data_IF_130611890641
#
_entry.id   IF_130611890641
#
_cell.length_a   1.000
_cell.length_b   1.000
_cell.length_c   1.000
_cell.angle_alpha   90.00
_cell.angle_beta   90.00
_cell.angle_gamma   90.00
#
_symmetry.space_group_name_H-M   'P 1'
#
loop_
_entity.id
_entity.type
_entity.pdbx_description
1 polymer ?
#
# COMPACT_ATOMS: atom_id res chain seq x y z
N UNK A 1 -32.18 15.32 22.60
CA UNK A 1 -30.81 15.17 22.76
C UNK A 1 -29.95 15.02 21.48
N UNK A 2 -28.91 15.74 21.63
CA UNK A 2 -28.53 16.17 19.88
C UNK A 2 -27.60 14.87 19.60
N UNK A 3 -28.05 14.27 18.44
CA UNK A 3 -27.08 13.26 18.08
C UNK A 3 -26.15 13.66 17.36
N UNK A 4 -25.80 15.08 16.59
CA UNK A 4 -25.43 15.48 15.77
C UNK A 4 -23.70 16.10 16.68
N UNK A 5 -24.17 16.42 18.12
CA UNK A 5 -23.11 16.98 18.71
C UNK A 5 -22.42 15.94 19.36
N UNK A 6 -23.22 14.83 19.75
CA UNK A 6 -22.01 13.36 20.17
C UNK A 6 -21.64 13.20 18.81
N UNK A 7 -22.07 12.84 17.95
CA UNK A 7 -20.86 12.57 16.20
C UNK A 7 -19.47 13.28 15.94
N UNK A 8 -19.90 14.40 16.62
CA UNK A 8 -18.68 15.51 16.47
C UNK A 8 -17.23 15.90 17.04
N UNK A 9 -18.21 15.68 18.74
CA UNK A 9 -16.95 15.01 19.68
C UNK A 9 -16.23 13.32 19.42
N UNK A 10 -17.19 12.26 19.02
CA UNK A 10 -16.65 11.09 18.88
C UNK A 10 -15.87 11.11 17.79
N UNK A 11 -15.74 11.86 16.48
CA UNK A 11 -14.75 12.28 15.22
C UNK A 11 -13.49 12.82 15.91
N UNK A 12 -13.57 14.03 16.95
CA UNK A 12 -12.56 14.75 17.09
C UNK A 12 -11.42 13.94 18.88
N UNK A 13 -12.19 12.99 19.36
CA UNK A 13 -11.38 12.02 20.08
C UNK A 13 -10.93 10.77 19.08
N UNK A 14 -11.31 10.57 18.11
CA UNK A 14 -10.85 9.66 16.94
C UNK A 14 -9.77 10.53 16.60
N UNK A 15 -10.00 11.77 16.08
CA UNK A 15 -8.84 12.38 15.81
C UNK A 15 -7.69 13.00 16.24
N UNK A 16 -7.87 12.74 17.67
CA UNK A 16 -7.06 12.86 18.53
C UNK A 16 -5.68 11.52 18.47
N UNK A 17 -6.67 10.21 19.22
CA UNK A 17 -5.78 8.82 18.73
C UNK A 17 -5.15 8.86 17.78
N UNK A 18 -5.54 9.17 16.68
CA UNK A 18 -5.06 8.69 15.12
C UNK A 18 -3.71 9.90 14.83
N UNK A 19 -3.99 10.52 15.99
CA UNK A 19 -1.97 11.59 15.50
C UNK A 19 -1.14 10.98 16.18
N UNK A 20 -1.58 10.19 17.15
CA UNK A 20 -0.35 9.38 18.02
C UNK A 20 0.61 8.54 17.28
N UNK A 21 0.18 7.95 16.40
CA UNK A 21 1.09 7.32 15.24
C UNK A 21 1.55 8.14 14.46
N UNK A 22 2.86 8.54 13.97
CA UNK A 22 3.15 9.40 12.62
C UNK A 22 3.17 8.29 11.64
N UNK A 23 1.98 7.68 11.68
CA UNK A 23 2.44 6.64 9.87
C UNK A 23 2.53 7.13 8.33
N UNK A 24 2.93 8.12 8.87
CA UNK A 24 2.70 8.67 7.05
C UNK A 24 4.51 9.71 7.23
N UNK A 25 5.07 9.87 8.78
CA UNK A 25 6.38 10.17 8.39
C UNK A 25 7.19 8.71 8.63
N UNK A 26 6.63 7.67 9.43
CA UNK A 26 7.25 6.26 9.16
C UNK A 26 7.80 6.05 7.98
N UNK A 27 6.43 5.79 7.17
CA UNK A 27 6.48 5.53 5.85
C UNK A 27 7.28 5.70 4.96
N UNK A 28 7.33 7.60 4.97
CA UNK A 28 8.66 8.47 4.30
C UNK A 28 9.90 7.73 4.56
N UNK A 29 10.15 7.82 6.31
CA UNK A 29 11.48 7.03 6.06
C UNK A 29 11.92 5.33 5.45
N UNK A 30 10.77 4.54 5.08
CA UNK A 30 11.16 3.53 4.72
C UNK A 30 11.07 3.95 3.02
N UNK A 31 10.81 4.81 2.62
CA UNK A 31 10.86 5.60 1.26
C UNK A 31 12.35 5.45 1.19
N UNK A 32 12.88 6.65 1.93
CA UNK A 32 14.11 6.88 2.09
C UNK A 32 15.21 6.09 2.15
N UNK A 33 14.85 4.95 2.96
CA UNK A 33 15.93 3.83 3.05
C UNK A 33 15.73 2.99 1.20
N UNK A 34 14.54 3.05 1.31
CA UNK A 34 14.61 2.23 -0.41
C UNK A 34 15.32 3.20 -1.05
N UNK A 35 15.65 4.32 -1.07
CA UNK A 35 15.62 4.84 -2.43
C UNK A 35 17.64 5.07 -2.21
N UNK A 36 17.80 5.20 -0.68
CA UNK A 36 19.25 4.95 -0.80
C UNK A 36 19.66 3.32 -1.28
N UNK A 37 19.27 2.18 -0.79
CA UNK A 37 19.64 0.87 -1.48
C UNK A 37 19.52 0.61 -2.78
N UNK A 38 18.57 1.31 -3.59
CA UNK A 38 18.80 1.78 -4.75
C UNK A 38 19.82 2.22 -5.66
N UNK A 39 20.05 3.31 -4.74
CA UNK A 39 21.17 4.14 -4.96
C UNK A 39 22.46 3.31 -4.60
N UNK A 40 22.38 2.45 -3.65
CA UNK A 40 23.95 1.94 -3.60
C UNK A 40 24.00 0.80 -4.61
N UNK A 41 22.93 0.27 -4.67
CA UNK A 41 22.61 -0.71 -5.77
C UNK A 41 23.65 0.17 -6.96
N UNK A 42 23.03 0.94 -8.12
CA UNK A 42 23.34 1.22 -8.83
C UNK A 42 24.62 2.52 -8.79
N UNK A 43 24.96 2.26 -8.21
CA UNK A 43 26.25 2.70 -7.45
C UNK A 43 27.16 1.19 -7.90
N UNK A 44 27.30 0.10 -7.48
CA UNK A 44 27.94 -0.86 -6.99
C UNK A 44 27.68 -1.56 -8.80
N UNK A 45 26.62 -1.40 -8.89
CA UNK A 45 25.87 -2.03 -10.54
C UNK A 45 27.48 -1.52 -11.37
N UNK A 46 27.22 0.06 -11.68
CA UNK A 46 28.42 1.25 -12.29
C UNK A 46 29.91 0.41 -11.91
N UNK A 47 30.30 0.01 -10.75
CA UNK A 47 31.40 0.07 -10.08
C UNK A 47 31.79 -1.24 -11.05
N UNK A 48 30.89 -2.41 -11.24
CA UNK A 48 31.34 -3.71 -11.42
C UNK A 48 31.08 -4.03 -13.45
N UNK A 49 30.49 -2.48 -13.87
CA UNK A 49 30.54 -3.07 -15.52
C UNK A 49 29.07 -2.59 -15.70
N UNK A 50 28.03 -2.39 -14.64
CA UNK A 50 26.40 -2.84 -15.50
C UNK A 50 25.90 -4.11 -15.86
N UNK A 51 26.71 -5.13 -15.22
CA UNK A 51 26.32 -6.43 -15.73
C UNK A 51 24.76 -6.43 -16.00
N UNK A 52 24.05 -7.32 -16.94
CA UNK A 52 22.96 -7.60 -17.09
C UNK A 52 22.73 -8.84 -15.54
N UNK A 53 21.41 -8.57 -15.16
CA UNK A 53 21.13 -9.54 -13.86
C UNK A 53 21.47 -10.93 -13.43
N UNK A 54 21.58 -11.62 -14.66
CA UNK A 54 22.05 -13.00 -14.65
C UNK A 54 23.56 -13.12 -14.17
N UNK A 55 24.22 -12.37 -14.22
CA UNK A 55 25.94 -11.70 -14.10
C UNK A 55 26.13 -10.85 -12.68
N UNK A 56 24.63 -10.95 -11.93
CA UNK A 56 24.82 -9.70 -10.85
C UNK A 56 25.70 -10.60 -9.71
N UNK A 57 27.03 -10.02 -8.98
CA UNK A 57 27.03 -10.75 -7.99
C UNK A 57 26.45 -10.63 -6.56
N UNK A 58 26.70 -11.48 -5.67
CA UNK A 58 26.15 -11.22 -4.66
C UNK A 58 25.94 -10.56 -4.16
N UNK A 59 27.30 -9.52 -3.41
CA UNK A 59 26.36 -7.84 -3.44
C UNK A 59 25.24 -7.35 -3.66
N UNK A 60 25.15 -7.20 -5.30
CA UNK A 60 24.17 -6.58 -6.12
C UNK A 60 22.79 -7.15 -6.07
N UNK A 61 23.02 -8.31 -5.41
CA UNK A 61 21.85 -9.38 -5.67
C UNK A 61 20.96 -9.06 -3.88
N UNK A 62 21.79 -8.72 -3.01
CA UNK A 62 21.60 -8.19 -1.27
C UNK A 62 20.72 -7.34 -1.33
N UNK A 63 21.46 -6.28 -2.40
CA UNK A 63 21.03 -4.65 -2.12
C UNK A 63 19.69 -4.45 -3.23
N UNK A 64 19.49 -5.44 -3.76
CA UNK A 64 18.34 -5.23 -4.95
C UNK A 64 17.24 -5.89 -4.12
N UNK A 65 17.44 -6.81 -2.81
CA UNK A 65 16.27 -7.82 -2.06
C UNK A 65 16.30 -6.67 -0.74
N UNK A 66 17.58 -5.75 -0.41
CA UNK A 66 16.99 -4.53 0.26
C UNK A 66 16.09 -3.51 -0.16
N UNK A 67 16.22 -3.10 -1.01
CA UNK A 67 15.19 -2.42 -2.11
C UNK A 67 13.57 -2.66 -1.72
N UNK A 68 13.58 -4.11 -2.85
CA UNK A 68 12.42 -4.79 -2.07
C UNK A 68 11.45 -5.01 -0.94
N UNK A 69 13.04 -5.02 0.62
CA UNK A 69 12.13 -4.85 2.05
C UNK A 69 11.49 -3.45 2.22
N UNK A 70 12.19 -3.10 2.09
CA UNK A 70 11.69 -1.24 2.15
C UNK A 70 10.12 -0.83 1.36
N UNK A 71 10.44 -1.24 0.01
CA UNK A 71 9.02 -1.00 -0.33
C UNK A 71 7.83 -2.07 0.13
N UNK A 72 8.35 -2.86 0.41
CA UNK A 72 7.15 -4.45 1.31
C UNK A 72 6.51 -3.58 2.44
N UNK A 73 7.90 -3.01 3.65
CA UNK A 73 7.62 -2.68 4.58
C UNK A 73 6.51 -1.34 4.36
N UNK A 74 6.69 -0.45 3.38
CA UNK A 74 5.83 0.43 3.69
C UNK A 74 4.56 0.24 3.18
N UNK A 75 4.53 -0.66 2.20
CA UNK A 75 2.90 -1.22 1.92
C UNK A 75 2.27 -1.95 3.07
N UNK A 76 2.79 -2.54 3.73
CA UNK A 76 2.61 -2.77 5.23
C UNK A 76 1.71 -1.45 6.09
N UNK A 77 2.51 -1.11 5.83
CA UNK A 77 2.53 0.09 6.72
C UNK A 77 0.92 1.23 6.24
N UNK A 78 1.23 1.19 5.05
CA UNK A 78 -0.35 1.53 4.05
C UNK A 78 -1.33 1.04 4.55
N UNK A 79 -1.09 -0.60 4.63
CA UNK A 79 -2.60 -1.40 4.67
C UNK A 79 -2.89 -0.87 6.16
N UNK A 80 -2.11 -0.61 6.96
CA UNK A 80 -2.68 -0.48 8.28
C UNK A 80 -3.16 0.64 8.45
N UNK A 81 -2.53 1.81 7.67
CA UNK A 81 -3.63 3.30 7.51
C UNK A 81 -4.95 3.10 6.83
N UNK A 82 -5.01 1.78 6.05
CA UNK A 82 -5.96 1.77 5.72
C UNK A 82 -7.54 1.40 6.25
N UNK A 83 -7.01 -0.06 7.30
CA UNK A 83 -7.72 -0.73 8.12
C UNK A 83 -8.14 -0.44 8.99
N UNK A 84 -7.13 0.94 9.42
CA UNK A 84 -7.29 1.71 10.22
C UNK A 84 -9.08 2.46 10.10
N UNK A 85 -8.78 3.60 8.92
CA UNK A 85 -9.14 4.26 8.30
C UNK A 85 -10.90 3.46 7.93
N UNK A 86 -10.87 2.31 7.36
CA UNK A 86 -12.49 1.26 7.03
C UNK A 86 -12.89 1.43 8.61
N UNK A 87 -12.05 0.72 9.79
CA UNK A 87 -12.52 0.77 11.05
C UNK A 87 -13.42 1.80 11.59
N UNK A 88 -12.97 2.97 11.53
CA UNK A 88 -13.54 4.09 11.25
C UNK A 88 -14.58 4.75 10.98
N UNK A 89 -14.51 4.53 9.63
CA UNK A 89 -15.31 5.01 9.22
C UNK A 89 -17.14 3.71 8.90
N UNK A 90 -16.47 2.74 9.32
CA UNK A 90 -17.67 1.69 9.66
C UNK A 90 -17.64 1.77 11.28
N UNK A 91 -17.30 1.99 11.85
CA UNK A 91 -17.73 2.70 13.52
C UNK A 91 -18.77 4.02 13.02
N UNK A 92 -18.52 4.74 12.45
CA UNK A 92 -19.01 6.22 12.01
C UNK A 92 -21.02 5.42 11.46
N UNK A 93 -20.74 4.60 10.77
CA UNK A 93 -21.81 4.07 9.89
C UNK A 93 -22.85 2.98 10.56
N UNK A 94 -22.19 2.63 11.90
CA UNK A 94 -22.77 1.68 12.49
C UNK A 94 -23.98 2.78 13.73
N UNK A 95 -23.00 3.89 14.19
CA UNK A 95 -23.75 4.70 14.82
C UNK A 95 -25.02 5.28 14.25
N UNK A 96 -24.48 5.54 12.79
CA UNK A 96 -25.81 5.97 12.06
C UNK A 96 -27.00 4.92 11.68
N UNK A 97 -26.54 3.56 12.42
CA UNK A 97 -27.53 2.80 12.17
C UNK A 97 -27.30 2.08 10.71
N UNK A 98 -26.83 2.37 10.19
CA UNK A 98 -26.61 1.51 8.69
C UNK A 98 -25.06 1.23 8.51
N UNK A 99 -25.00 0.18 9.35
CA UNK A 99 -23.58 -0.94 9.18
C UNK A 99 -23.03 -1.11 7.57
N UNK A 100 -21.92 -0.87 7.32
CA UNK A 100 -21.40 -1.16 5.82
C UNK A 100 -20.30 -2.15 5.97
N UNK A 101 -20.30 -3.23 4.73
CA UNK A 101 -19.38 -4.06 4.69
C UNK A 101 -18.12 -3.71 4.58
N UNK A 102 -16.80 -4.17 4.86
CA UNK A 102 -15.37 -3.62 4.34
C UNK A 102 -15.27 -3.00 2.90
N UNK A 103 -15.71 -3.54 2.10
CA UNK A 103 -15.38 -3.90 0.59
C UNK A 103 -15.85 -2.02 0.15
N UNK A 104 -17.42 -2.19 0.25
CA UNK A 104 -18.07 -0.60 0.05
C UNK A 104 -17.32 0.24 0.32
N UNK A 105 -16.91 0.19 1.62
CA UNK A 105 -16.05 1.18 2.67
C UNK A 105 -14.67 1.25 1.98
N UNK A 106 -14.05 0.52 1.41
CA UNK A 106 -12.65 0.32 0.63
C UNK A 106 -12.51 1.11 -0.64
N UNK A 107 -13.83 0.80 -1.84
CA UNK A 107 -14.09 1.64 -2.61
C UNK A 107 -14.84 3.11 -3.01
N UNK A 108 -15.56 3.57 -1.67
CA UNK A 108 -15.70 4.80 -0.99
C UNK A 108 -15.25 6.26 -1.37
N UNK A 109 -14.99 7.01 -2.32
CA UNK A 109 -14.10 8.40 -2.48
C UNK A 109 -12.65 7.61 -2.90
N UNK A 110 -12.63 6.46 -3.30
CA UNK A 110 -11.15 5.80 -3.66
C UNK A 110 -10.63 6.31 -4.82
N UNK A 111 -9.78 6.57 -5.57
CA UNK A 111 -8.80 7.22 -6.16
C UNK A 111 -8.82 5.96 -7.52
N UNK A 112 -8.67 5.90 -8.61
CA UNK A 112 -8.59 4.40 -9.36
C UNK A 112 -7.26 4.82 -10.14
N UNK A 113 -6.71 4.40 -10.24
CA UNK A 113 -5.39 3.79 -11.24
C UNK A 113 -6.03 3.45 -12.54
N UNK A 114 -5.04 3.61 -13.75
CA UNK A 114 -5.22 2.85 -15.35
C UNK A 114 -5.87 1.64 -15.87
N UNK A 115 -5.83 0.81 -14.17
CA UNK A 115 -5.64 -0.77 -14.37
C UNK A 115 -7.38 -0.94 -13.81
N UNK A 116 -7.95 0.23 -13.13
CA UNK A 116 -9.11 0.21 -12.67
C UNK A 116 -9.95 -0.34 -11.43
N UNK A 117 -8.33 -0.44 -10.87
CA UNK A 117 -8.16 -1.01 -9.39
C UNK A 117 -7.98 0.40 -8.40
N UNK A 118 -8.50 0.51 -6.93
CA UNK A 118 -8.39 1.80 -6.38
C UNK A 118 -7.20 1.64 -5.65
N UNK A 119 -6.44 2.83 -5.37
CA UNK A 119 -5.14 2.87 -5.12
C UNK A 119 -5.28 2.58 -3.75
N UNK A 120 -5.61 1.97 -2.90
CA UNK A 120 -6.22 1.22 -1.22
C UNK A 120 -6.37 -0.18 -1.95
N UNK A 121 -6.98 -0.81 -3.06
CA UNK A 121 -6.77 -2.45 -3.47
C UNK A 121 -5.10 -2.33 -3.87
N UNK A 122 -4.57 -1.67 -4.55
CA UNK A 122 -3.57 -2.11 -5.09
C UNK A 122 -2.51 -2.06 -3.48
N UNK A 123 -2.36 -1.01 -3.01
CA UNK A 123 -1.75 -0.91 -1.69
C UNK A 123 -2.06 -2.29 -0.73
N UNK A 124 -3.45 -2.48 -0.77
CA UNK A 124 -3.47 -3.88 0.24
C UNK A 124 -3.15 -5.15 -0.49
N UNK A 125 -3.57 -5.21 -1.58
CA UNK A 125 -2.51 -6.40 -2.50
C UNK A 125 -1.15 -6.46 -2.67
N UNK A 126 -0.62 -5.65 -2.50
CA UNK A 126 0.89 -5.79 -2.75
C UNK A 126 1.55 -5.96 -1.30
N UNK A 127 0.91 -5.50 -0.05
CA UNK A 127 1.02 -5.68 1.04
C UNK A 127 1.07 -7.65 1.42
N UNK A 128 -0.32 -7.58 0.35
CA UNK A 128 -0.16 -9.08 1.17
C UNK A 128 0.25 -10.14 0.41
N UNK A 129 0.93 -9.99 -0.69
CA UNK A 129 2.03 -10.09 -1.61
C UNK A 129 3.27 -10.46 -0.82
N UNK A 130 3.52 -8.83 0.03
CA UNK A 130 4.90 -8.79 0.62
C UNK A 130 4.75 -10.01 1.71
N UNK A 131 4.02 -10.06 2.53
CA UNK A 131 3.51 -10.88 3.81
C UNK A 131 3.61 -12.21 3.56
N UNK A 132 3.10 -12.73 2.48
CA UNK A 132 2.71 -14.12 2.28
C UNK A 132 3.57 -14.61 1.29
N UNK A 133 4.37 -14.47 0.30
CA UNK A 133 5.01 -14.47 -0.68
C UNK A 133 5.72 -15.70 -1.00
N UNK A 134 6.23 -16.16 0.08
CA UNK A 134 6.75 -17.37 0.61
C UNK A 134 5.89 -18.69 0.73
N UNK A 135 4.41 -18.23 0.88
CA UNK A 135 3.44 -19.17 1.03
C UNK A 135 2.87 -19.92 -0.50
N UNK A 136 3.14 -18.52 -1.71
CA UNK A 136 2.47 -18.50 -2.80
C UNK A 136 3.21 -19.63 -4.04
N UNK A 137 2.63 -20.57 -4.47
CA UNK A 137 3.49 -21.10 -5.60
C UNK A 137 3.97 -20.45 -6.79
N UNK A 138 5.23 -21.14 -6.89
CA UNK A 138 6.26 -20.62 -8.11
C UNK A 138 5.09 -20.41 -9.24
N UNK A 139 4.03 -21.24 -9.76
CA UNK A 139 3.23 -20.69 -10.79
C UNK A 139 1.90 -20.28 -10.22
N UNK A 140 2.26 -19.14 -10.14
CA UNK A 140 0.47 -18.45 -9.53
C UNK A 140 -0.77 -19.04 -10.50
N UNK A 141 -1.25 -19.37 -11.62
CA UNK A 141 -1.89 -20.41 -11.80
C UNK A 141 -2.45 -21.31 -10.74
N UNK A 142 -1.53 -21.95 -10.04
CA UNK A 142 -1.84 -23.46 -9.18
C UNK A 142 -2.37 -22.46 -7.73
N UNK A 143 -2.61 -21.09 -7.56
CA UNK A 143 -3.02 -20.85 -6.43
C UNK A 143 -4.54 -21.05 -5.58
N UNK A 144 -4.61 -21.35 -4.74
CA UNK A 144 -5.28 -21.45 -3.75
C UNK A 144 -6.47 -20.34 -3.58
N UNK A 145 -7.94 -20.51 -2.91
CA UNK A 145 -8.77 -19.32 -3.18
C UNK A 145 -8.39 -17.93 -2.18
N UNK A 146 -7.68 -18.51 -1.60
CA UNK A 146 -7.11 -17.07 -0.49
C UNK A 146 -6.54 -16.20 -1.37
N UNK A 147 -5.37 -16.86 -2.05
CA UNK A 147 -4.45 -16.41 -2.36
C UNK A 147 -4.94 -15.88 -4.03
N UNK A 148 -5.84 -16.12 -4.76
CA UNK A 148 -6.59 -16.51 -5.82
C UNK A 148 -6.92 -15.03 -6.33
N UNK A 149 -7.35 -14.73 -5.65
CA UNK A 149 -7.74 -12.68 -5.56
C UNK A 149 -6.73 -11.99 -5.30
N UNK A 150 -6.07 -12.22 -4.74
CA UNK A 150 -5.04 -11.13 -4.62
C UNK A 150 -4.18 -11.22 -6.19
N UNK A 151 -3.79 -12.75 -6.36
CA UNK A 151 -2.98 -13.01 -7.68
C UNK A 151 -3.58 -12.07 -8.31
N UNK A 152 -4.88 -12.58 -9.04
CA UNK A 152 -5.44 -11.93 -10.18
C UNK A 152 -5.80 -10.10 -9.94
N UNK A 153 -5.49 -9.75 -8.82
CA UNK A 153 -5.32 -8.31 -8.69
C UNK A 153 -3.99 -7.95 -8.94
N UNK A 154 -3.07 -8.02 -8.60
CA UNK A 154 -1.36 -7.81 -8.68
C UNK A 154 -1.31 -8.35 -9.65
N UNK A 155 -1.73 -9.06 -10.34
CA UNK A 155 -1.25 -9.95 -12.15
C UNK A 155 -2.06 -8.24 -13.28
N UNK A 156 -3.07 -7.83 -12.83
CA UNK A 156 -3.34 -6.30 -13.37
C UNK A 156 -2.68 -5.35 -13.56
N UNK A 157 -1.66 -5.56 -12.36
CA UNK A 157 -1.01 -4.48 -12.54
C UNK A 157 0.74 -4.38 -12.74
N UNK A 158 0.35 -5.79 -13.84
CA UNK A 158 2.35 -6.44 -13.87
C UNK A 158 2.94 -7.21 -13.58
N UNK A 159 2.64 -7.28 -11.75
CA UNK A 159 3.26 -8.25 -10.98
C UNK A 159 3.04 -9.88 -11.88
N UNK A 160 3.91 -10.42 -11.37
CA UNK A 160 4.10 -11.68 -11.77
C UNK A 160 5.08 -12.91 -11.13
N UNK A 161 4.51 -14.39 -11.09
CA UNK A 161 5.54 -15.33 -10.44
C UNK A 161 7.18 -15.20 -10.56
N UNK A 162 7.25 -14.32 -12.08
CA UNK A 162 9.12 -14.51 -12.83
C UNK A 162 9.43 -13.37 -12.48
N UNK A 163 8.95 -12.63 -11.83
CA UNK A 163 9.47 -10.84 -11.04
C UNK A 163 9.95 -11.34 -9.86
N UNK A 164 11.33 -10.78 -9.51
CA UNK A 164 11.56 -10.72 -8.18
C UNK A 164 11.12 -9.79 -6.98
N UNK A 165 11.23 -9.52 -5.84
CA UNK A 165 10.31 -9.21 -4.72
C UNK A 165 10.43 -7.83 -5.16
N UNK A 166 11.63 -7.04 -4.99
CA UNK A 166 11.64 -5.35 -6.08
C UNK A 166 10.97 -4.99 -7.08
N UNK A 167 10.85 -5.80 -8.30
CA UNK A 167 10.15 -5.73 -9.23
C UNK A 167 8.73 -5.72 -9.37
N UNK A 168 8.07 -6.52 -8.40
CA UNK A 168 7.04 -7.19 -8.12
C UNK A 168 6.38 -5.46 -7.70
N UNK A 169 7.18 -5.56 -6.13
CA UNK A 169 6.96 -4.00 -6.19
C UNK A 169 7.01 -2.73 -6.16
N UNK A 170 7.68 -2.41 -7.20
CA UNK A 170 7.58 -1.09 -8.02
C UNK A 170 6.55 -1.18 -9.26
N UNK A 171 6.13 -2.85 -9.41
CA UNK A 171 5.03 -2.69 -10.49
C UNK A 171 3.54 -1.80 -9.59
N UNK A 172 3.52 -2.65 -8.35
CA UNK A 172 2.61 -1.78 -7.40
C UNK A 172 2.57 0.07 -7.49
N UNK A 173 3.95 0.28 -6.86
CA UNK A 173 4.04 1.55 -6.94
C UNK A 173 3.76 2.14 -8.33
N UNK A 174 4.29 1.87 -9.23
CA UNK A 174 4.17 2.55 -10.63
C UNK A 174 2.67 2.35 -11.00
N UNK A 175 1.90 1.69 -10.24
CA UNK A 175 0.18 1.76 -10.46
C UNK A 175 -0.77 2.55 -9.78
N UNK A 176 0.41 3.04 -8.37
CA UNK A 176 -0.63 4.32 -7.59
C UNK A 176 0.21 5.49 -8.08
N UNK A 177 1.34 5.83 -8.55
CA UNK A 177 2.36 6.79 -8.47
C UNK A 177 3.37 6.45 -9.97
N UNK A 178 3.46 7.62 -10.58
CA UNK A 178 5.13 7.62 -11.41
C UNK A 178 6.00 6.57 -10.65
N UNK A 179 6.37 5.73 -11.00
CA UNK A 179 7.43 4.92 -10.34
C UNK A 179 8.65 5.62 -9.57
N UNK A 180 8.85 6.91 -10.00
CA UNK A 180 9.56 7.18 -9.33
C UNK A 180 9.46 8.45 -8.07
N UNK A 181 8.04 8.43 -7.58
CA UNK A 181 7.43 9.02 -6.45
C UNK A 181 6.98 8.54 -5.22
N UNK A 182 7.76 7.33 -5.00
CA UNK A 182 7.52 6.67 -3.12
C UNK A 182 6.91 7.40 -2.56
N UNK A 183 7.31 8.60 -2.24
CA UNK A 183 7.20 9.80 -0.92
C UNK A 183 5.81 10.16 -1.47
N UNK A 184 4.95 10.29 -2.16
CA UNK A 184 3.15 10.91 -2.73
C UNK A 184 2.48 9.50 -1.76
N UNK A 185 2.57 8.27 -1.59
CA UNK A 185 2.44 6.96 -1.26
C UNK A 185 1.13 7.44 0.39
N UNK A 186 1.94 7.78 1.38
CA UNK A 186 0.80 8.05 2.53
C UNK A 186 -0.45 9.07 1.82
N UNK A 187 0.15 9.82 1.01
CA UNK A 187 -0.75 10.77 0.87
C UNK A 187 -1.56 10.56 -0.19
N UNK A 188 -1.63 9.88 -1.30
CA UNK A 188 -2.41 9.45 -2.18
C UNK A 188 -3.39 8.59 -1.76
N UNK A 189 -2.69 7.50 -0.85
CA UNK A 189 -2.97 6.06 -0.55
C UNK A 189 -4.02 6.39 0.55
N UNK A 190 -3.89 7.12 1.86
CA UNK A 190 -4.26 7.15 2.93
C UNK A 190 -4.83 8.92 3.14
N UNK A 191 -4.28 9.63 3.08
CA UNK A 191 -4.27 11.32 3.46
C UNK A 191 -5.55 11.89 2.36
N UNK A 192 -5.41 11.94 1.24
CA UNK A 192 -6.42 12.50 0.19
C UNK A 192 -7.52 11.40 0.33
N UNK A 193 -7.50 9.98 -0.04
CA UNK A 193 -8.56 9.05 0.49
C UNK A 193 -9.61 9.83 2.22
N UNK A 194 -8.82 9.78 3.57
CA UNK A 194 -9.69 10.42 4.67
C UNK A 194 -9.88 11.21 4.19
N UNK A 195 -9.43 12.51 3.91
CA UNK A 195 -10.24 13.95 3.33
C UNK A 195 -11.47 13.90 2.47
N UNK A 196 -11.60 13.38 1.16
CA UNK A 196 -12.62 12.93 0.67
C UNK A 196 -14.13 12.05 1.46
N UNK A 197 -13.48 10.95 2.14
CA UNK A 197 -14.01 10.65 2.86
C UNK A 197 -15.02 11.28 4.05
N UNK A 198 -14.05 12.56 4.76
CA UNK A 198 -14.32 13.27 6.03
C UNK A 198 -15.11 14.02 5.34
N UNK A 199 -14.96 14.31 3.90
CA UNK A 199 -16.15 15.73 3.28
C UNK A 199 -17.33 14.53 2.79
N UNK A 200 -17.45 13.34 2.69
CA UNK A 200 -19.00 12.82 2.38
C UNK A 200 -19.96 12.47 3.47
N UNK A 201 -18.83 12.42 4.57
CA UNK A 201 -19.57 11.96 5.66
C UNK A 201 -19.87 13.22 6.32
N UNK A 202 -19.64 14.26 6.28
CA UNK A 202 -19.96 15.85 6.80
C UNK A 202 -21.27 16.33 5.86
N UNK A 203 -21.51 15.81 4.74
CA UNK A 203 -22.20 16.07 3.55
C UNK A 203 -22.28 17.13 3.06
N UNK A 204 -20.57 17.38 2.94
CA UNK A 204 -20.06 18.31 1.90
C UNK A 204 -19.81 17.84 0.23
#
# INVERSE_FOLDING_TARGET
MNTKLIATGAVQDLEELLYHFPLASVIREQVSLAERAQEEHSDHLRRIGDPGRRFWDTPAELLYDEVGIHLGAMFVLLQAGITETISIVNRIYILDGNAKNKTPILRLEATTSASGLSYQEIANAAANYFKHRHEWPQNWADAKSLSKKTIELVSRIGMSASNDLADNLYYALGAITDRANAKALPTLVVEDWRLKLAARLRGD
#
